data_IF_592427643184
#
_entry.id   IF_592427643184
#
_cell.length_a   1.000
_cell.length_b   1.000
_cell.length_c   1.000
_cell.angle_alpha   90.00
_cell.angle_beta   90.00
_cell.angle_gamma   90.00
#
_symmetry.space_group_name_H-M   'P 1'
#
loop_
_entity.id
_entity.type
_entity.pdbx_description
1 polymer ?
#
# COMPACT_ATOMS: atom_id res chain seq x y z
N UNK A 1 1.14 7.10 15.84
CA UNK A 1 2.27 6.07 16.25
C UNK A 1 1.36 4.87 16.35
N UNK A 2 1.57 3.60 15.08
CA UNK A 2 0.82 2.11 15.58
C UNK A 2 1.89 1.79 16.92
N UNK A 3 0.63 1.07 17.47
CA UNK A 3 1.02 0.12 18.63
C UNK A 3 0.74 -1.38 18.19
N UNK A 4 1.76 -2.01 17.86
CA UNK A 4 1.65 -3.82 17.88
C UNK A 4 1.46 -4.47 19.26
N UNK A 5 0.95 -5.32 19.36
CA UNK A 5 1.59 -6.32 20.10
C UNK A 5 2.93 -7.27 19.52
N UNK A 6 3.34 -8.36 20.52
CA UNK A 6 4.67 -8.60 20.50
C UNK A 6 4.96 -9.59 19.18
N UNK A 7 3.22 -10.34 18.61
CA UNK A 7 3.43 -11.39 18.00
C UNK A 7 3.19 -10.29 16.48
N UNK A 8 2.72 -9.52 16.59
CA UNK A 8 2.14 -8.98 15.22
C UNK A 8 3.51 -7.96 14.74
N UNK A 9 4.24 -7.14 16.00
CA UNK A 9 5.21 -6.77 15.78
C UNK A 9 6.85 -7.43 15.32
N UNK A 10 6.66 -8.51 15.73
CA UNK A 10 8.07 -9.47 15.14
C UNK A 10 7.03 -9.66 13.59
N UNK A 11 5.86 -9.86 13.22
CA UNK A 11 5.44 -10.54 12.10
C UNK A 11 5.59 -9.35 11.10
N UNK A 12 5.74 -8.00 11.57
CA UNK A 12 5.55 -6.70 10.89
C UNK A 12 7.52 -6.63 10.33
N UNK A 13 8.24 -6.65 11.60
CA UNK A 13 9.38 -6.42 11.59
C UNK A 13 10.34 -7.63 10.38
N UNK A 14 9.85 -8.76 10.16
CA UNK A 14 10.09 -9.68 8.93
C UNK A 14 9.81 -9.31 7.49
N UNK A 15 8.52 -9.04 7.57
CA UNK A 15 7.88 -8.68 6.37
C UNK A 15 8.24 -7.35 6.19
N UNK A 16 8.70 -6.49 6.96
CA UNK A 16 9.19 -5.21 6.34
C UNK A 16 10.75 -5.33 6.19
N UNK A 17 11.33 -6.08 6.78
CA UNK A 17 12.86 -6.67 5.96
C UNK A 17 13.28 -7.29 5.24
N UNK A 18 11.56 -8.00 4.52
CA UNK A 18 11.91 -8.98 3.54
C UNK A 18 12.23 -8.17 1.92
N UNK A 19 13.34 -8.63 1.12
CA UNK A 19 13.89 -7.78 0.06
C UNK A 19 12.35 -8.16 -0.96
N UNK A 20 11.55 -9.21 -0.86
CA UNK A 20 10.60 -8.91 -1.61
C UNK A 20 9.57 -7.89 -1.71
N UNK A 21 8.85 -7.60 -0.66
CA UNK A 21 8.04 -6.16 -0.29
C UNK A 21 8.96 -5.11 -0.57
N UNK A 22 10.32 -4.74 -0.28
CA UNK A 22 11.12 -4.22 -0.55
C UNK A 22 10.84 -3.50 -2.19
N UNK A 23 11.06 -4.47 -3.05
CA UNK A 23 10.52 -4.90 -4.62
C UNK A 23 9.73 -4.02 -4.54
N UNK A 24 8.44 -4.61 -4.21
CA UNK A 24 7.31 -4.22 -4.24
C UNK A 24 6.83 -2.76 -4.08
N UNK A 25 7.04 -2.27 -2.91
CA UNK A 25 6.92 -0.89 -2.79
C UNK A 25 7.94 -0.30 -3.35
N UNK A 26 8.82 -0.13 -3.94
CA UNK A 26 9.67 0.73 -5.06
C UNK A 26 8.95 0.59 -6.09
N UNK A 27 8.48 -0.70 -6.81
CA UNK A 27 7.72 -0.68 -8.14
C UNK A 27 6.61 0.47 -8.21
N UNK A 28 5.59 -0.09 -7.19
CA UNK A 28 4.31 0.82 -6.34
C UNK A 28 4.88 2.10 -6.64
N UNK A 29 5.72 2.99 -5.89
CA UNK A 29 6.38 4.02 -5.62
C UNK A 29 6.76 4.47 -7.27
N UNK A 30 7.68 3.97 -7.84
CA UNK A 30 7.98 4.39 -9.61
C UNK A 30 6.46 4.29 -10.18
N UNK A 31 5.97 3.88 -10.19
CA UNK A 31 4.92 3.40 -10.99
C UNK A 31 3.78 4.87 -10.52
N UNK A 32 4.04 4.86 -9.33
CA UNK A 32 3.17 6.20 -8.83
C UNK A 32 3.58 7.66 -9.47
N UNK A 33 5.24 7.43 -9.40
CA UNK A 33 5.88 8.63 -10.09
C UNK A 33 5.43 8.92 -11.25
N UNK A 34 5.41 7.75 -12.63
CA UNK A 34 5.46 8.00 -13.48
C UNK A 34 3.44 8.42 -13.84
N UNK A 35 2.86 8.16 -13.30
CA UNK A 35 1.69 8.44 -13.47
C UNK A 35 0.94 9.73 -12.95
N UNK A 36 1.27 9.98 -11.63
CA UNK A 36 1.21 11.36 -11.28
C UNK A 36 2.22 12.15 -10.84
N UNK A 37 2.88 12.32 -11.72
CA UNK A 37 4.36 13.04 -11.26
C UNK A 37 3.88 14.48 -9.87
N UNK A 38 3.35 14.81 -10.25
CA UNK A 38 2.62 16.60 -9.57
C UNK A 38 2.43 15.76 -8.23
N UNK A 39 1.69 14.93 -8.04
CA UNK A 39 1.06 14.25 -6.58
C UNK A 39 2.02 13.46 -6.27
N UNK A 40 3.12 13.17 -6.78
CA UNK A 40 4.17 12.28 -6.08
C UNK A 40 5.16 13.46 -5.41
N UNK A 41 5.31 14.53 -6.46
CA UNK A 41 5.93 15.74 -5.69
C UNK A 41 5.81 16.37 -4.00
N UNK A 42 4.25 16.28 -4.02
CA UNK A 42 3.58 16.87 -3.10
C UNK A 42 3.75 15.76 -1.83
N UNK A 43 3.57 14.20 -2.55
CA UNK A 43 4.02 13.31 -1.30
C UNK A 43 5.41 13.53 -0.97
N UNK A 44 6.51 13.47 -1.51
CA UNK A 44 7.86 13.89 -1.43
C UNK A 44 7.69 15.50 -0.36
N UNK A 45 7.48 16.58 -0.76
CA UNK A 45 7.60 18.00 0.16
C UNK A 45 6.94 17.15 1.15
N UNK A 46 5.72 16.84 1.65
CA UNK A 46 5.19 16.69 2.68
C UNK A 46 5.90 15.74 3.71
N UNK A 47 6.22 14.46 2.93
CA UNK A 47 7.34 13.50 3.88
C UNK A 47 8.03 14.17 4.16
N UNK A 48 9.27 15.19 3.35
CA UNK A 48 9.96 15.29 4.04
C UNK A 48 10.09 17.01 4.93
N UNK A 49 9.03 17.62 4.78
CA UNK A 49 8.84 18.53 6.36
C UNK A 49 8.60 17.81 7.26
N UNK A 50 7.95 17.03 6.85
CA UNK A 50 6.97 15.83 8.28
C UNK A 50 8.42 15.12 9.09
N UNK A 51 9.38 14.34 8.55
CA UNK A 51 10.63 13.88 9.04
C UNK A 51 11.75 14.65 9.31
N UNK A 52 11.64 16.03 8.91
CA UNK A 52 12.20 17.67 9.57
C UNK A 52 11.52 17.68 10.96
N UNK A 53 10.51 17.91 10.88
CA UNK A 53 9.48 18.17 12.31
C UNK A 53 9.87 17.34 13.46
N UNK A 54 9.59 15.73 13.13
CA UNK A 54 9.69 14.98 13.66
C UNK A 54 10.48 14.05 13.22
N UNK A 55 12.12 13.86 13.59
CA UNK A 55 13.02 12.67 13.04
C UNK A 55 12.92 11.46 13.79
N UNK A 56 11.78 10.97 14.95
CA UNK A 56 11.32 9.36 15.17
C UNK A 56 10.54 9.09 13.71
N UNK A 57 9.95 9.50 12.64
CA UNK A 57 9.44 8.95 11.71
C UNK A 57 10.09 8.66 10.91
N UNK A 58 9.76 7.18 10.25
CA UNK A 58 10.63 6.63 9.24
C UNK A 58 9.55 5.86 8.20
N UNK A 59 10.07 5.82 7.51
CA UNK A 59 9.51 5.40 5.86
C UNK A 59 9.87 3.61 6.09
N UNK A 60 8.27 2.68 5.76
CA UNK A 60 8.32 1.28 5.92
C UNK A 60 9.13 0.48 4.93
N UNK A 61 10.02 1.25 3.63
CA UNK A 61 10.78 0.84 2.85
C UNK A 61 11.68 2.07 2.45
N UNK A 62 13.05 2.23 2.47
CA UNK A 62 13.74 3.10 2.12
C UNK A 62 13.87 3.60 0.41
N UNK A 63 13.06 2.93 -0.55
CA UNK A 63 12.80 3.48 -1.84
C UNK A 63 11.21 3.23 -1.86
N UNK A 64 10.45 3.98 -0.98
CA UNK A 64 9.02 4.00 -1.27
C UNK A 64 8.62 5.26 -0.70
N UNK A 65 7.85 5.55 -1.71
CA UNK A 65 7.19 7.13 -1.35
C UNK A 65 5.95 7.15 0.05
N UNK A 66 5.13 6.25 -0.30
CA UNK A 66 4.02 5.78 0.82
C UNK A 66 4.66 5.56 2.18
N UNK A 67 4.09 6.41 3.12
CA UNK A 67 4.20 6.51 4.28
C UNK A 67 4.07 5.35 5.32
N UNK A 68 2.52 4.45 4.91
CA UNK A 68 2.25 3.27 5.50
C UNK A 68 2.14 2.17 4.33
N UNK A 69 1.97 1.17 5.24
CA UNK A 69 1.93 -0.38 4.73
C UNK A 69 1.06 -1.31 4.66
N UNK A 70 0.03 -1.99 4.08
CA UNK A 70 -0.52 -3.01 5.12
C UNK A 70 -0.54 -4.22 4.72
N UNK A 71 -0.31 -4.93 5.58
CA UNK A 71 -0.08 -6.78 4.76
C UNK A 71 -1.26 -7.57 5.64
N UNK A 72 -2.70 -7.66 4.07
CA UNK A 72 -3.79 -8.57 4.08
C UNK A 72 -2.95 -10.08 4.09
N UNK A 73 -3.35 -10.78 5.25
CA UNK A 73 -3.39 -12.09 5.49
C UNK A 73 -4.37 -12.79 4.84
N UNK A 74 -3.92 -14.11 3.95
CA UNK A 74 -5.12 -15.20 3.79
C UNK A 74 -5.57 -16.05 5.07
N UNK A 75 -6.32 -16.82 4.91
CA UNK A 75 -6.85 -17.53 3.75
C UNK A 75 -7.87 -16.69 2.40
N UNK A 76 -8.60 -15.51 3.09
CA UNK A 76 -9.69 -15.28 2.70
C UNK A 76 -9.24 -13.99 3.05
N UNK A 77 -9.39 -12.82 2.31
CA UNK A 77 -9.09 -11.09 2.37
C UNK A 77 -10.32 -10.79 1.65
N UNK A 78 -10.77 -10.08 2.64
CA UNK A 78 -12.18 -9.12 2.37
C UNK A 78 -12.14 -8.31 2.91
N UNK A 79 -12.48 -7.08 2.00
CA UNK A 79 -12.54 -5.90 2.77
C UNK A 79 -13.90 -5.40 2.30
N UNK A 80 -14.88 -4.81 3.10
CA UNK A 80 -16.15 -4.78 3.05
C UNK A 80 -16.48 -2.98 2.45
N UNK A 81 -17.25 -3.22 1.59
CA UNK A 81 -17.74 -1.73 1.15
C UNK A 81 -17.07 -0.38 2.11
N UNK A 82 -16.17 0.27 1.88
CA UNK A 82 -15.73 1.42 2.83
C UNK A 82 -14.70 2.58 1.61
N UNK A 83 -14.43 3.40 2.60
CA UNK A 83 -13.45 4.93 1.72
C UNK A 83 -12.38 4.43 2.82
N UNK A 84 -11.41 4.89 2.84
CA UNK A 84 -9.84 4.53 3.47
C UNK A 84 -10.01 6.59 3.69
N UNK A 85 -10.52 7.23 4.59
CA UNK A 85 -10.77 8.43 4.89
C UNK A 85 -10.02 8.75 5.85
N UNK A 86 -8.77 7.68 6.30
CA UNK A 86 -7.35 8.88 7.05
C UNK A 86 -6.53 9.08 5.80
N UNK A 87 -6.72 8.37 4.63
CA UNK A 87 -5.83 8.74 3.48
C UNK A 87 -6.33 9.66 3.41
N UNK A 88 -5.05 10.94 2.53
CA UNK A 88 -5.41 12.22 2.35
C UNK A 88 -5.76 11.88 0.45
N UNK A 89 -7.15 13.07 1.36
CA UNK A 89 -8.58 12.89 0.01
C UNK A 89 -8.51 12.82 -1.36
N UNK A 90 -6.85 13.37 -2.07
CA UNK A 90 -7.21 12.69 -3.53
C UNK A 90 -5.34 12.54 -4.06
N UNK A 91 -4.95 11.53 -2.67
CA UNK A 91 -4.11 10.73 -2.85
C UNK A 91 -3.97 9.90 -2.97
N UNK A 92 -3.25 9.10 -3.90
CA UNK A 92 -2.86 7.53 -4.59
C UNK A 92 -2.66 6.36 -3.44
N UNK A 93 -3.20 5.13 -3.39
CA UNK A 93 -3.07 4.04 -3.10
C UNK A 93 -2.31 2.81 -3.94
N UNK A 94 -1.27 2.61 -3.42
CA UNK A 94 -1.02 1.33 -4.03
C UNK A 94 -1.52 -0.18 -3.53
N UNK A 95 -2.22 -0.75 -4.05
CA UNK A 95 -2.70 -2.08 -3.56
C UNK A 95 -1.96 -3.18 -4.96
N UNK A 96 -1.31 -4.64 -4.46
CA UNK A 96 -0.72 -5.51 -4.90
C UNK A 96 -1.61 -6.80 -4.49
N UNK A 97 -1.56 -7.49 -5.01
CA UNK A 97 -2.57 -8.87 -5.12
C UNK A 97 -1.56 -9.82 -4.86
N UNK A 98 -1.18 -10.70 -4.04
CA UNK A 98 -0.28 -11.69 -3.87
C UNK A 98 -0.85 -13.01 -3.45
N UNK A 99 -0.31 -14.11 -3.76
CA UNK A 99 -0.45 -15.68 -3.23
C UNK A 99 -1.02 -16.14 -4.57
N UNK A 100 -1.15 -17.41 -4.29
CA UNK A 100 -2.71 -18.13 -5.83
C UNK A 100 -3.32 -18.67 -5.18
N UNK A 101 -4.44 -18.05 -6.31
CA UNK A 101 -5.36 -17.62 -6.23
C UNK A 101 -6.37 -17.76 -7.75
N UNK A 102 -7.47 -18.61 -7.92
CA UNK A 102 -8.30 -18.24 -9.34
C UNK A 102 -9.16 -16.63 -9.31
N UNK A 103 -8.85 -15.90 -9.49
CA UNK A 103 -8.97 -14.40 -9.69
C UNK A 103 -10.47 -14.39 -10.62
N UNK A 104 -10.60 -14.87 -11.05
CA UNK A 104 -11.89 -15.01 -11.83
C UNK A 104 -13.20 -15.45 -10.72
N UNK A 105 -12.73 -16.13 -9.34
CA UNK A 105 -13.70 -16.38 -8.62
C UNK A 105 -13.44 -15.65 -7.31
N UNK A 106 -12.44 -15.11 -6.94
CA UNK A 106 -12.55 -14.31 -5.88
C UNK A 106 -11.18 -13.10 -6.12
N UNK A 107 -10.82 -13.01 -6.95
CA UNK A 107 -9.77 -11.64 -6.71
C UNK A 107 -10.30 -10.42 -7.95
N UNK A 108 -11.44 -9.93 -6.81
CA UNK A 108 -12.27 -8.61 -7.57
C UNK A 108 -11.92 -7.08 -6.82
N UNK A 109 -11.47 -6.49 -7.36
CA UNK A 109 -11.46 -5.07 -7.30
C UNK A 109 -12.61 -4.62 -7.17
N UNK A 110 -13.83 -3.94 -6.44
CA UNK A 110 -15.37 -3.39 -6.80
C UNK A 110 -15.44 -2.01 -6.44
N UNK A 111 -15.56 -1.31 -7.48
CA UNK A 111 -15.57 -0.01 -7.34
C UNK A 111 -17.03 0.63 -7.60
N UNK A 112 -17.80 0.41 -6.40
CA UNK A 112 -19.00 0.63 -6.03
C UNK A 112 -19.94 1.43 -6.88
N UNK A 113 -19.18 3.58 -6.75
CA UNK A 113 -19.45 4.38 -7.40
C UNK A 113 -19.95 4.29 -8.72
N UNK A 114 -18.57 3.47 -9.90
CA UNK A 114 -18.43 3.37 -10.60
C UNK A 114 -18.89 2.46 -11.31
N UNK A 115 -19.68 1.64 -10.59
CA UNK A 115 -20.06 0.33 -11.29
C UNK A 115 -19.11 -0.65 -11.81
N UNK A 116 -18.20 -0.55 -11.55
CA UNK A 116 -17.53 -1.44 -12.31
C UNK A 116 -16.70 -2.66 -11.18
N UNK A 117 -16.83 -3.59 -11.65
CA UNK A 117 -16.19 -4.98 -11.11
C UNK A 117 -14.53 -5.53 -11.80
N UNK A 118 -13.58 -5.09 -11.79
CA UNK A 118 -11.74 -5.43 -12.13
C UNK A 118 -11.43 -6.67 -11.82
N UNK A 119 -10.84 -7.65 -12.46
CA UNK A 119 -10.44 -9.10 -12.41
C UNK A 119 -9.58 -8.61 -11.99
N UNK A 120 -8.76 -8.80 -10.78
CA UNK A 120 -7.36 -8.26 -9.62
C UNK A 120 -6.47 -9.83 -9.92
N UNK A 121 -6.01 -10.63 -10.52
CA UNK A 121 -4.93 -11.43 -11.15
C UNK A 121 -3.93 -11.04 -9.92
N UNK A 122 -2.73 -12.48 -9.37
CA UNK A 122 -2.13 -12.87 -8.69
C UNK A 122 -0.90 -11.59 -9.15
N UNK A 123 0.14 -11.15 -8.64
CA UNK A 123 0.90 -9.94 -9.07
C UNK A 123 0.49 -8.32 -9.82
N UNK A 124 -0.52 -8.52 -9.69
CA UNK A 124 -0.96 -7.05 -9.88
C UNK A 124 -0.76 -5.77 -8.98
N UNK A 125 -0.66 -5.27 -9.66
CA UNK A 125 -0.48 -3.64 -8.86
C UNK A 125 -1.44 -2.52 -9.73
N UNK A 126 -2.46 -2.43 -8.72
CA UNK A 126 -3.30 -0.91 -9.38
C UNK A 126 -2.98 0.60 -8.41
N UNK A 127 -3.12 1.35 -8.86
CA UNK A 127 -2.93 2.67 -8.47
C UNK A 127 -4.32 3.32 -8.22
#
# INVERSE_FOLDING_TARGET
RFYHDKKTSAALSRLLADPVFGRIAGHASATFATWAPRLYELYCDTMSKLCQQDPSLNFNFSNSIFAAATFNFGPQTVALEHIDYINYIYGWCAVTALGNFDYRKGGHLVLWDLGLVIEFPPGWTIL
#
